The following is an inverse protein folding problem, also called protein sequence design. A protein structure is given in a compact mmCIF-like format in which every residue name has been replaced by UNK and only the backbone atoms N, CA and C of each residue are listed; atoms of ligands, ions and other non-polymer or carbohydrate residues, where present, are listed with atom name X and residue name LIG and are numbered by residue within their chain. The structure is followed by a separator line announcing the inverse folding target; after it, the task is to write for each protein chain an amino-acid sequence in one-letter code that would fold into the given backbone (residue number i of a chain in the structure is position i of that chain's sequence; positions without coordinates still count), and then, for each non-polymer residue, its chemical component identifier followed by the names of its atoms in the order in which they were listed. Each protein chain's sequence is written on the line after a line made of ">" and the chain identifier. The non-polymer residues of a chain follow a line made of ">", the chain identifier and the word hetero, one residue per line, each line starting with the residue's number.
data_IF_147339418444
#
_entry.id   IF_147339418444
#
_cell.length_a   1.000
_cell.length_b   1.000
_cell.length_c   1.000
_cell.angle_alpha   90.00
_cell.angle_beta   90.00
_cell.angle_gamma   90.00
#
_symmetry.space_group_name_H-M   'P 1'
#
loop_
_entity.id
_entity.type
_entity.pdbx_description
1 polymer ?
#
# COMPACT_ATOMS: atom_id res chain seq x y z
N UNK A 1 -28.72 31.41 5.54
CA UNK A 1 -29.98 30.85 5.64
C UNK A 1 -29.31 28.86 6.25
N UNK A 2 -28.88 28.84 7.63
CA UNK A 2 -28.27 27.99 8.00
C UNK A 2 -29.19 27.21 8.06
N UNK A 3 -28.59 25.50 7.82
CA UNK A 3 -29.75 24.39 8.16
C UNK A 3 -29.66 24.57 9.41
N UNK A 4 -30.57 24.57 10.38
CA UNK A 4 -31.35 24.58 11.73
C UNK A 4 -30.27 22.69 11.97
N UNK A 5 -29.72 22.45 12.44
CA UNK A 5 -29.53 21.14 12.73
C UNK A 5 -30.89 20.60 13.82
N UNK A 6 -31.39 20.01 13.22
CA UNK A 6 -33.02 19.54 13.56
C UNK A 6 -32.21 17.92 14.48
N UNK A 7 -32.13 18.29 16.03
CA UNK A 7 -31.68 17.28 16.94
C UNK A 7 -32.34 15.82 16.94
N UNK A 8 -33.96 16.09 16.64
CA UNK A 8 -35.21 15.11 16.80
C UNK A 8 -34.82 14.48 15.32
N UNK A 9 -34.75 14.80 14.26
CA UNK A 9 -34.39 14.36 13.08
C UNK A 9 -33.03 13.35 12.96
N UNK A 10 -31.90 14.11 13.88
CA UNK A 10 -30.54 13.86 13.67
C UNK A 10 -30.66 12.10 15.00
N UNK A 11 -31.59 12.19 15.94
CA UNK A 11 -31.53 11.26 17.29
C UNK A 11 -32.60 10.21 16.37
N UNK A 12 -33.72 10.93 15.54
CA UNK A 12 -34.26 9.46 14.90
C UNK A 12 -33.56 8.85 14.08
N UNK A 13 -32.75 9.61 13.08
CA UNK A 13 -31.83 8.92 12.47
C UNK A 13 -30.81 7.93 12.84
N UNK A 14 -30.13 8.42 14.14
CA UNK A 14 -29.38 7.54 14.95
C UNK A 14 -29.94 6.31 15.46
N UNK A 15 -31.12 6.93 15.97
CA UNK A 15 -32.25 5.15 16.44
C UNK A 15 -32.49 4.12 15.62
N UNK A 16 -32.63 4.58 14.43
CA UNK A 16 -32.72 4.14 13.46
C UNK A 16 -31.80 2.99 12.72
N UNK A 17 -31.00 3.91 12.90
CA UNK A 17 -29.50 3.10 12.46
C UNK A 17 -29.02 2.11 13.27
N UNK A 18 -29.15 2.24 14.47
CA UNK A 18 -28.77 1.44 15.43
C UNK A 18 -29.83 0.15 15.68
N UNK A 19 -31.09 -0.10 15.51
CA UNK A 19 -32.08 -0.60 15.34
C UNK A 19 -31.74 -1.55 14.19
N UNK A 20 -31.98 -1.32 13.05
CA UNK A 20 -30.99 -1.52 12.07
C UNK A 20 -29.35 -2.55 12.33
N UNK A 21 -28.83 -2.27 12.30
CA UNK A 21 -27.81 -2.93 12.92
C UNK A 21 -27.67 -3.76 13.78
N UNK A 22 -28.45 -3.43 14.91
CA UNK A 22 -28.71 -4.95 15.51
C UNK A 22 -29.75 -5.99 15.04
N UNK A 23 -30.42 -5.47 14.44
CA UNK A 23 -31.35 -6.50 13.65
C UNK A 23 -30.89 -6.90 12.47
N UNK A 24 -29.55 -6.57 12.00
CA UNK A 24 -29.00 -6.71 10.74
C UNK A 24 -28.04 -8.16 11.50
N UNK A 25 -27.08 -7.71 13.04
CA UNK A 25 -26.27 -8.73 13.15
C UNK A 25 -27.14 -9.80 13.92
N UNK A 26 -28.42 -9.52 14.06
CA UNK A 26 -29.66 -10.98 14.87
C UNK A 26 -29.78 -11.75 13.14
N UNK A 27 -29.95 -11.29 12.13
CA UNK A 27 -30.23 -11.77 11.15
C UNK A 27 -28.73 -12.75 11.04
N UNK A 28 -27.85 -12.43 10.70
CA UNK A 28 -26.39 -12.92 10.56
C UNK A 28 -26.02 -14.02 11.20
N UNK A 29 -26.58 -14.13 12.56
CA UNK A 29 -26.38 -14.47 13.76
C UNK A 29 -27.51 -15.91 12.90
N UNK A 30 -28.80 -15.83 12.90
CA UNK A 30 -29.21 -16.79 12.54
C UNK A 30 -29.02 -17.38 11.18
N UNK A 31 -28.75 -16.64 9.83
CA UNK A 31 -28.16 -16.97 8.41
C UNK A 31 -26.82 -18.10 9.33
N UNK A 32 -26.27 -17.69 10.30
CA UNK A 32 -24.91 -18.50 10.78
C UNK A 32 -25.63 -19.89 11.13
N UNK A 33 -25.98 -19.72 12.03
CA UNK A 33 -26.92 -21.18 12.05
C UNK A 33 -27.65 -22.33 11.71
N UNK A 34 -27.98 -22.00 10.12
CA UNK A 34 -29.12 -22.24 9.01
C UNK A 34 -27.31 -22.60 8.24
N UNK A 35 -26.54 -22.12 8.34
CA UNK A 35 -24.92 -22.26 6.48
C UNK A 35 -24.56 -23.47 6.76
N UNK A 36 -24.37 -24.16 6.18
CA UNK A 36 -23.26 -25.29 5.82
C UNK A 36 -22.19 -24.65 5.32
N UNK A 37 -22.18 -23.40 5.23
CA UNK A 37 -20.83 -22.72 4.83
C UNK A 37 -19.89 -22.21 6.01
N UNK A 38 -18.56 -22.90 5.85
CA UNK A 38 -17.39 -23.04 6.64
C UNK A 38 -17.21 -21.74 7.29
N UNK A 39 -17.28 -20.81 5.94
CA UNK A 39 -16.99 -19.21 6.44
C UNK A 39 -17.90 -18.32 7.54
N UNK A 40 -19.25 -19.26 7.15
CA UNK A 40 -20.16 -18.55 8.18
C UNK A 40 -19.78 -18.42 9.76
N UNK A 41 -20.38 -17.42 10.38
CA UNK A 41 -19.83 -17.25 11.80
C UNK A 41 -18.32 -17.43 12.27
N UNK A 42 -17.59 -16.83 11.45
CA UNK A 42 -15.40 -17.01 11.95
C UNK A 42 -15.66 -15.72 12.58
N UNK A 43 -14.87 -15.85 13.76
CA UNK A 43 -14.40 -14.35 14.68
C UNK A 43 -13.71 -13.69 13.83
N UNK A 44 -14.14 -11.80 14.05
CA UNK A 44 -13.10 -11.38 13.34
C UNK A 44 -11.69 -11.10 14.40
N UNK A 45 -10.57 -10.40 14.61
CA UNK A 45 -9.56 -9.99 15.22
C UNK A 45 -8.75 -9.45 14.16
N UNK A 46 -7.87 -8.80 14.56
CA UNK A 46 -7.05 -8.10 13.82
C UNK A 46 -5.46 -8.78 13.91
N UNK A 47 -5.17 -10.06 14.84
CA UNK A 47 -4.28 -10.78 14.62
C UNK A 47 -4.52 -12.38 14.66
N UNK A 48 -5.97 -12.13 15.52
CA UNK A 48 -6.32 -13.80 15.31
C UNK A 48 -7.66 -14.14 14.72
N UNK A 49 -8.14 -13.26 13.83
CA UNK A 49 -9.24 -13.78 13.36
C UNK A 49 -9.14 -15.55 12.96
N UNK A 50 -10.36 -16.04 13.44
CA UNK A 50 -10.42 -16.80 12.14
C UNK A 50 -10.57 -17.53 11.01
N UNK A 51 -10.40 -19.01 11.07
CA UNK A 51 -10.35 -18.58 9.62
C UNK A 51 -10.95 -20.09 8.66
N UNK A 52 -11.49 -20.72 7.89
CA UNK A 52 -12.08 -21.49 6.93
C UNK A 52 -10.99 -22.11 5.96
N UNK A 53 -10.54 -22.89 5.44
CA UNK A 53 -9.80 -23.63 4.79
C UNK A 53 -10.38 -24.62 4.00
N UNK A 54 -9.88 -25.21 2.39
CA UNK A 54 -10.55 -26.58 2.33
C UNK A 54 -9.21 -26.90 1.58
N UNK A 55 -8.61 -28.21 1.32
CA UNK A 55 -7.65 -28.89 0.72
C UNK A 55 -6.25 -27.58 0.77
N UNK A 56 -6.12 -26.84 2.03
CA UNK A 56 -5.08 -26.21 2.57
C UNK A 56 -5.05 -25.88 3.88
N UNK A 57 -3.73 -25.88 4.50
CA UNK A 57 -3.59 -25.39 5.80
C UNK A 57 -3.06 -24.46 6.03
N UNK A 58 -3.57 -23.70 7.00
CA UNK A 58 -2.18 -22.55 7.40
C UNK A 58 -1.39 -23.28 7.94
N UNK A 59 -0.09 -22.76 7.87
CA UNK A 59 1.49 -22.95 8.11
C UNK A 59 1.61 -22.47 9.66
N UNK A 60 1.98 -21.38 8.94
CA UNK A 60 2.19 -20.74 9.63
C UNK A 60 1.44 -19.12 9.80
N UNK A 61 1.05 -17.80 10.72
CA UNK A 61 1.24 -16.65 10.36
C UNK A 61 2.00 -15.51 11.41
N UNK A 62 3.04 -14.76 10.18
CA UNK A 62 3.82 -13.88 10.80
C UNK A 62 3.79 -12.29 11.58
N UNK A 63 3.46 -11.99 12.07
CA UNK A 63 3.63 -10.43 12.56
C UNK A 63 3.93 -9.34 11.89
N UNK A 64 3.40 -8.33 11.73
CA UNK A 64 4.25 -7.44 10.66
C UNK A 64 5.38 -6.99 10.89
N UNK A 65 6.95 -7.14 10.20
CA UNK A 65 8.08 -6.58 10.50
C UNK A 65 7.99 -5.34 11.21
N UNK A 66 9.43 -5.18 11.94
CA UNK A 66 9.75 -4.44 12.69
C UNK A 66 9.95 -3.01 11.31
N UNK A 67 9.63 -1.84 12.15
CA UNK A 67 9.77 -0.54 10.99
C UNK A 67 8.73 -0.41 10.17
N UNK A 68 7.90 -1.29 10.15
CA UNK A 68 6.49 -1.07 9.58
C UNK A 68 5.33 0.06 10.55
N UNK A 69 5.52 -0.79 11.74
CA UNK A 69 4.44 0.18 12.97
C UNK A 69 5.43 0.09 13.41
N UNK A 70 4.45 1.31 14.90
CA UNK A 70 5.03 1.20 16.02
C UNK A 70 4.12 0.89 17.00
N UNK A 71 5.12 0.02 17.87
CA UNK A 71 4.00 -1.23 18.77
C UNK A 71 3.21 -0.15 19.69
N UNK A 72 4.23 0.85 20.21
CA UNK A 72 3.34 1.54 21.13
C UNK A 72 2.50 3.03 20.77
N UNK A 73 2.30 2.71 19.61
CA UNK A 73 1.20 4.14 18.37
C UNK A 73 0.78 2.91 17.78
N UNK A 74 0.23 2.10 17.79
CA UNK A 74 -0.46 1.19 16.91
C UNK A 74 -1.30 1.66 15.74
N UNK A 75 -2.15 2.23 16.33
CA UNK A 75 -3.24 3.50 15.15
C UNK A 75 -1.98 4.22 14.26
N UNK A 76 -1.10 4.20 14.41
CA UNK A 76 -0.35 5.65 13.89
C UNK A 76 -0.78 6.86 13.78
N UNK A 77 -1.17 7.08 15.47
CA UNK A 77 -1.89 8.33 15.46
C UNK A 77 -0.67 9.15 15.86
N UNK A 78 -0.79 10.60 15.74
CA UNK A 78 -0.02 11.68 15.62
C UNK A 78 0.04 11.88 17.25
N UNK A 79 0.91 12.35 18.15
CA UNK A 79 0.57 12.90 19.45
C UNK A 79 -0.38 14.19 19.50
N UNK A 80 -1.14 14.18 20.33
CA UNK A 80 -1.76 15.59 20.73
C UNK A 80 -0.94 16.33 20.82
N UNK A 81 -0.59 17.12 20.00
CA UNK A 81 -0.18 18.32 20.46
C UNK A 81 -0.78 19.20 21.33
N UNK A 82 -0.48 19.87 22.60
CA UNK A 82 -1.36 20.35 23.15
C UNK A 82 -1.84 21.97 22.21
N UNK A 83 -3.13 22.70 22.26
CA UNK A 83 -3.64 23.56 21.64
C UNK A 83 -2.45 24.66 21.10
N UNK A 84 -2.00 24.79 22.04
CA UNK A 84 -0.54 26.05 22.20
C UNK A 84 0.59 25.73 21.57
N UNK A 85 0.57 24.42 20.98
CA UNK A 85 1.87 24.18 20.74
C UNK A 85 1.43 24.32 18.57
N UNK A 86 0.28 24.32 17.85
CA UNK A 86 0.36 24.23 16.91
C UNK A 86 -0.12 25.35 16.59
N UNK A 87 0.99 25.83 15.12
CA UNK A 87 1.24 26.74 14.53
C UNK A 87 0.35 27.03 13.38
N UNK A 88 -0.10 27.91 13.09
CA UNK A 88 -1.67 28.21 11.91
C UNK A 88 -1.24 27.21 10.91
N UNK A 89 -0.16 27.33 10.43
CA UNK A 89 0.47 26.89 9.13
C UNK A 89 0.45 25.43 9.14
N UNK A 90 0.32 24.53 10.44
CA UNK A 90 0.02 22.74 11.19
C UNK A 90 -0.90 22.82 11.09
N UNK A 91 -2.05 24.10 11.65
CA UNK A 91 -3.63 23.73 11.57
C UNK A 91 -4.16 23.65 10.00
N UNK A 92 -3.32 24.40 9.21
CA UNK A 92 -3.83 24.31 7.46
C UNK A 92 -3.46 23.20 7.00
N UNK A 93 -2.28 22.49 7.41
CA UNK A 93 -1.49 21.22 6.76
C UNK A 93 -2.57 20.18 7.50
N UNK A 94 -2.73 20.03 8.79
CA UNK A 94 -3.53 18.94 9.40
C UNK A 94 -4.85 19.19 9.02
N UNK A 95 -5.46 20.59 8.50
CA UNK A 95 -7.31 19.91 7.79
C UNK A 95 -6.91 19.75 6.48
N UNK A 96 -5.95 19.87 5.54
CA UNK A 96 -5.22 19.41 4.12
C UNK A 96 -4.79 17.88 4.35
N UNK A 97 -4.76 17.29 5.25
CA UNK A 97 -4.15 15.78 5.26
C UNK A 97 -5.06 15.31 5.57
N UNK A 98 -6.07 15.52 6.99
CA UNK A 98 -7.89 15.04 7.58
C UNK A 98 -8.57 14.81 6.31
N UNK A 99 -8.41 15.74 4.98
CA UNK A 99 -9.53 16.07 3.93
C UNK A 99 -8.62 14.60 2.72
N UNK A 100 -7.31 14.62 2.69
CA UNK A 100 -7.05 13.69 1.87
C UNK A 100 -6.75 12.10 2.55
N UNK A 101 -7.44 11.83 3.47
CA UNK A 101 -7.09 10.59 4.04
C UNK A 101 -8.24 9.84 3.85
N UNK A 102 -8.78 9.36 3.16
CA UNK A 102 -9.97 8.46 3.08
C UNK A 102 -9.12 7.32 3.46
N UNK A 103 -7.69 7.03 3.87
CA UNK A 103 -7.05 6.04 5.59
C UNK A 103 -6.66 6.27 5.98
N UNK A 104 -7.62 7.50 7.25
CA UNK A 104 -6.84 7.97 8.32
C UNK A 104 -6.38 6.91 9.67
N UNK A 105 -5.71 6.21 9.20
CA UNK A 105 -5.01 5.25 10.12
C UNK A 105 -3.75 4.81 9.63
N UNK A 106 -3.17 5.76 9.70
CA UNK A 106 -1.42 5.77 9.19
C UNK A 106 -0.60 5.35 10.31
N UNK A 107 0.33 4.12 10.67
CA UNK A 107 1.10 3.60 9.33
C UNK A 107 0.36 2.19 9.29
N UNK A 108 -0.32 1.87 10.74
CA UNK A 108 -0.03 0.50 10.86
C UNK A 108 -1.79 -0.32 9.76
N UNK A 109 -2.43 0.05 9.98
CA UNK A 109 -3.68 -0.06 9.24
C UNK A 109 -3.90 -0.10 7.60
N UNK A 110 -2.53 0.63 6.98
CA UNK A 110 -2.46 1.05 5.59
C UNK A 110 -1.34 0.00 5.23
N UNK A 111 -0.73 -0.77 6.17
CA UNK A 111 0.06 -2.08 5.91
C UNK A 111 -0.22 -3.24 4.99
N UNK A 112 -0.59 -3.13 3.76
CA UNK A 112 -1.42 -4.35 3.11
C UNK A 112 0.46 -4.97 2.45
N UNK A 113 -0.04 -6.43 2.22
CA UNK A 113 1.11 -7.32 1.87
C UNK A 113 0.98 -7.20 0.18
N UNK A 114 0.73 -7.09 -1.19
CA UNK A 114 0.38 -6.69 -2.36
C UNK A 114 0.85 -7.95 -3.34
N UNK A 115 2.19 -8.27 -2.89
CA UNK A 115 2.83 -9.04 -3.95
C UNK A 115 3.74 -10.32 -3.43
N UNK A 116 4.37 -11.10 -4.07
CA UNK A 116 5.37 -11.69 -3.17
C UNK A 116 6.07 -12.34 -4.77
N UNK A 117 7.53 -12.31 -4.58
CA UNK A 117 8.71 -12.74 -5.32
C UNK A 117 9.04 -14.00 -5.01
N UNK A 118 9.79 -15.28 -5.56
CA UNK A 118 10.30 -16.03 -5.14
C UNK A 118 11.79 -16.45 -5.88
N UNK A 119 12.89 -16.84 -5.15
CA UNK A 119 14.04 -17.37 -5.87
C UNK A 119 14.70 -18.26 -5.10
N UNK A 120 14.40 -19.35 -4.88
CA UNK A 120 14.86 -20.70 -4.04
C UNK A 120 14.18 -20.59 -2.66
N UNK A 121 14.74 -20.80 -2.31
CA UNK A 121 14.30 -20.53 -0.60
C UNK A 121 14.03 -18.79 -0.04
N UNK A 122 14.03 -17.94 -0.95
CA UNK A 122 14.25 -16.31 -0.67
C UNK A 122 12.88 -16.14 -1.35
N UNK A 123 11.67 -15.73 -0.24
CA UNK A 123 10.83 -14.97 -0.78
C UNK A 123 11.17 -13.54 0.02
N UNK A 124 10.33 -12.80 -1.49
CA UNK A 124 10.37 -11.71 -1.42
C UNK A 124 8.98 -11.19 -1.19
N UNK A 125 8.38 -9.83 -0.25
CA UNK A 125 7.01 -10.04 0.07
C UNK A 125 6.83 -8.26 -0.07
N UNK A 126 6.02 -7.88 -1.16
CA UNK A 126 6.20 -6.08 -1.53
C UNK A 126 5.03 -5.79 -0.59
N UNK A 127 5.30 -4.70 -0.28
CA UNK A 127 3.61 -3.70 0.62
C UNK A 127 3.72 -2.42 0.20
N UNK A 128 3.21 -1.68 0.60
CA UNK A 128 2.40 -0.24 -0.25
C UNK A 128 3.46 0.60 0.67
N UNK A 129 4.81 0.34 1.72
CA UNK A 129 6.06 0.74 2.17
C UNK A 129 7.01 0.66 2.18
N UNK A 130 7.01 -0.56 1.37
CA UNK A 130 8.86 -0.94 0.67
C UNK A 130 8.41 -3.04 0.55
N UNK A 131 9.52 -3.66 1.29
CA UNK A 131 9.49 -4.87 1.22
C UNK A 131 10.05 -5.30 2.40
N UNK A 132 9.78 -6.91 2.14
CA UNK A 132 10.35 -7.30 3.41
C UNK A 132 11.03 -9.09 2.32
N UNK A 133 12.26 -9.30 2.69
CA UNK A 133 13.10 -10.52 2.72
C UNK A 133 12.85 -11.38 3.72
N UNK A 134 12.54 -13.50 3.48
CA UNK A 134 12.47 -13.93 4.22
C UNK A 134 13.22 -15.26 3.69
N UNK A 135 13.51 -15.95 4.68
CA UNK A 135 14.16 -16.85 4.55
C UNK A 135 13.17 -18.35 4.74
N UNK A 136 12.92 -19.16 3.71
CA UNK A 136 11.52 -20.02 3.41
C UNK A 136 11.88 -21.38 3.08
N UNK A 137 13.53 -21.63 3.74
CA UNK A 137 14.13 -23.01 3.47
C UNK A 137 13.09 -24.00 4.70
N UNK A 138 12.65 -23.44 5.84
CA UNK A 138 11.73 -24.19 6.80
C UNK A 138 10.39 -23.12 6.46
N UNK A 139 9.45 -23.94 5.89
CA UNK A 139 8.44 -23.16 5.39
C UNK A 139 7.35 -23.25 6.87
N UNK A 140 7.33 -24.10 8.03
CA UNK A 140 7.22 -23.68 9.05
C UNK A 140 7.66 -23.01 10.49
N UNK A 141 9.08 -22.32 9.61
CA UNK A 141 9.49 -21.03 10.49
C UNK A 141 10.43 -20.30 9.44
N UNK A 142 9.41 -19.21 8.67
CA UNK A 142 10.06 -18.75 7.99
C UNK A 142 10.56 -17.42 8.89
N UNK A 143 11.87 -16.96 8.27
CA UNK A 143 12.74 -16.03 9.01
C UNK A 143 13.53 -14.82 8.09
N UNK A 144 12.49 -13.58 8.72
CA UNK A 144 12.71 -12.45 8.31
C UNK A 144 14.22 -12.50 8.19
N UNK A 145 14.89 -11.72 6.91
CA UNK A 145 16.53 -11.74 6.91
C UNK A 145 16.31 -9.99 7.01
N UNK A 146 15.56 -9.11 5.96
CA UNK A 146 15.78 -8.29 6.43
C UNK A 146 14.60 -7.38 5.95
N UNK A 147 14.32 -5.70 5.95
CA UNK A 147 13.16 -5.23 5.88
C UNK A 147 13.42 -3.54 5.01
N UNK A 148 13.22 -3.44 4.01
CA UNK A 148 13.16 -2.12 3.22
C UNK A 148 11.93 -0.95 3.82
N UNK A 149 12.36 -0.24 4.43
CA UNK A 149 11.07 0.86 4.46
C UNK A 149 11.60 1.64 3.00
N UNK A 150 10.23 1.68 2.16
CA UNK A 150 10.85 2.98 1.01
C UNK A 150 9.67 2.79 0.26
N UNK A 151 8.44 4.15 0.97
CA UNK A 151 6.94 4.33 0.81
C UNK A 151 6.81 4.69 -0.31
N UNK A 152 5.46 4.54 -1.45
CA UNK A 152 5.26 4.70 -2.64
C UNK A 152 4.22 4.17 -2.93
N UNK A 153 3.78 3.30 -2.46
CA UNK A 153 2.63 2.22 -2.61
C UNK A 153 2.61 0.97 -3.72
N UNK A 154 1.72 0.40 -4.12
CA UNK A 154 1.69 -1.29 -4.60
C UNK A 154 2.96 -1.96 -4.20
N UNK A 155 4.09 -1.72 -4.47
CA UNK A 155 4.88 -2.62 -4.40
C UNK A 155 4.89 -4.46 -4.72
N UNK A 156 3.76 -4.11 -6.05
CA UNK A 156 4.57 -5.56 -6.98
C UNK A 156 5.66 -5.58 -7.53
N UNK A 157 6.33 -6.51 -7.21
CA UNK A 157 8.32 -7.03 -6.90
C UNK A 157 8.28 -8.55 -7.88
N UNK A 158 9.47 -8.10 -8.61
CA UNK A 158 9.53 -9.30 -9.49
C UNK A 158 11.43 -9.78 -9.15
N UNK A 159 12.10 -10.81 -9.28
CA UNK A 159 13.36 -10.94 -9.11
C UNK A 159 13.60 -11.42 -10.19
N UNK A 160 14.91 -11.01 -10.64
CA UNK A 160 15.92 -11.52 -11.50
C UNK A 160 17.07 -11.30 -11.52
N UNK A 161 17.50 -13.23 -11.31
CA UNK A 161 18.90 -13.28 -11.02
C UNK A 161 19.10 -12.19 -9.62
N UNK A 162 19.96 -11.48 -8.85
CA UNK A 162 20.53 -10.72 -8.02
C UNK A 162 19.89 -9.13 -7.92
N UNK A 163 18.78 -9.07 -8.90
CA UNK A 163 18.11 -7.33 -8.56
C UNK A 163 16.90 -8.18 -8.60
N UNK A 164 15.89 -7.21 -7.53
CA UNK A 164 14.47 -6.88 -7.42
C UNK A 164 14.30 -5.86 -7.95
N UNK A 165 12.98 -5.70 -8.69
CA UNK A 165 11.68 -4.78 -9.28
C UNK A 165 10.86 -4.63 -8.67
N UNK A 166 10.43 -3.33 -8.18
CA UNK A 166 9.56 -2.75 -7.26
C UNK A 166 8.78 -1.95 -7.83
N UNK A 167 7.46 -2.13 -8.04
CA UNK A 167 6.56 -0.88 -8.56
C UNK A 167 6.30 0.37 -7.25
N UNK A 168 6.29 1.41 -7.85
CA UNK A 168 5.89 2.82 -6.88
C UNK A 168 4.60 3.54 -7.80
N UNK A 169 3.48 3.52 -7.27
CA UNK A 169 2.12 4.36 -8.14
C UNK A 169 1.63 6.07 -6.89
N UNK A 170 2.26 5.63 -6.06
CA UNK A 170 1.34 6.86 -4.89
C UNK A 170 1.80 7.62 -5.08
N UNK A 171 1.45 9.03 -5.15
CA UNK A 171 2.53 10.65 -5.54
C UNK A 171 2.88 10.94 -4.28
N UNK A 172 2.86 10.19 -3.04
CA UNK A 172 3.71 10.48 -1.91
C UNK A 172 5.19 9.89 -2.37
N UNK A 173 5.51 8.61 -3.07
CA UNK A 173 6.68 7.97 -3.22
C UNK A 173 7.93 9.19 -3.23
N UNK A 174 8.88 8.76 -2.69
CA UNK A 174 10.17 9.65 -3.02
C UNK A 174 11.08 8.97 -3.44
N UNK A 175 12.33 9.62 -4.38
CA UNK A 175 13.45 8.82 -4.87
C UNK A 175 14.17 8.29 -3.78
N UNK A 176 14.31 9.15 -2.73
CA UNK A 176 15.20 8.74 -1.47
C UNK A 176 14.86 7.88 -0.33
N UNK A 177 13.35 7.74 -0.52
CA UNK A 177 13.01 6.72 -0.14
C UNK A 177 12.52 6.97 1.42
N UNK A 178 12.15 8.52 1.02
CA UNK A 178 11.77 9.10 2.56
C UNK A 178 10.29 9.22 3.58
N UNK A 179 10.49 8.97 4.35
CA UNK A 179 9.20 8.90 4.86
C UNK A 179 7.92 9.96 5.18
N UNK A 180 8.40 11.67 4.98
CA UNK A 180 7.58 12.15 5.23
C UNK A 180 6.62 12.01 3.55
N UNK A 181 6.91 11.95 2.69
CA UNK A 181 6.41 11.41 1.58
C UNK A 181 6.45 13.11 0.75
N UNK A 182 5.33 13.59 -0.12
CA UNK A 182 5.70 14.88 -1.05
C UNK A 182 3.58 14.94 -1.11
N UNK A 183 4.20 16.57 -0.28
CA UNK A 183 2.73 17.37 -0.25
C UNK A 183 2.69 18.44 -1.09
N UNK A 184 3.39 18.75 -2.50
CA UNK A 184 3.32 19.67 -3.19
C UNK A 184 2.66 19.18 -4.33
N UNK A 185 2.27 19.84 -5.27
CA UNK A 185 1.74 19.11 -6.35
C UNK A 185 2.45 19.43 -7.52
N UNK A 186 3.17 19.56 -7.38
CA UNK A 186 4.70 19.29 -8.29
C UNK A 186 6.13 19.40 -7.21
N UNK A 187 6.73 18.60 -7.64
CA UNK A 187 8.02 18.43 -7.14
C UNK A 187 8.73 17.65 -7.22
N UNK A 188 10.34 18.08 -7.64
CA UNK A 188 11.33 17.29 -7.71
C UNK A 188 11.77 15.52 -6.90
N UNK A 189 11.49 16.30 -5.89
CA UNK A 189 11.54 14.62 -5.03
C UNK A 189 10.34 14.03 -5.31
N UNK A 190 9.29 13.70 -5.34
CA UNK A 190 8.39 12.43 -6.24
C UNK A 190 9.15 11.47 -6.99
N UNK A 191 9.03 10.75 -6.82
CA UNK A 191 8.90 9.21 -7.58
C UNK A 191 7.82 8.40 -7.56
N UNK A 192 7.41 8.18 -8.93
CA UNK A 192 7.04 7.13 -10.00
C UNK A 192 7.59 6.46 -10.69
N UNK A 193 6.99 4.79 -11.01
CA UNK A 193 7.65 4.30 -11.30
C UNK A 193 8.44 3.07 -10.91
N UNK A 194 9.29 2.25 -11.79
CA UNK A 194 10.11 1.51 -11.09
C UNK A 194 11.49 1.74 -10.11
N UNK A 195 11.41 0.80 -8.77
CA UNK A 195 12.72 0.89 -8.13
C UNK A 195 13.43 -0.52 -8.58
N UNK A 196 15.02 -0.53 -8.75
CA UNK A 196 15.34 -1.42 -9.13
C UNK A 196 16.67 -1.56 -7.56
N UNK A 197 16.85 -2.48 -6.72
CA UNK A 197 17.18 -2.90 -5.83
C UNK A 197 18.45 -4.07 -6.30
N UNK A 198 19.29 -3.83 -5.66
CA UNK A 198 20.00 -5.07 -6.14
C UNK A 198 20.47 -5.61 -4.40
N UNK A 199 20.35 -7.09 -4.64
CA UNK A 199 19.66 -8.15 -3.28
C UNK A 199 20.51 -9.26 -3.02
N UNK A 200 22.13 -9.36 -3.94
CA UNK A 200 22.80 -9.75 -3.86
C UNK A 200 23.43 -10.26 -2.21
N UNK A 201 23.00 -9.25 -1.38
CA UNK A 201 23.00 -9.28 -0.33
C UNK A 201 21.61 -8.97 0.68
N UNK A 202 21.31 -10.23 1.09
CA UNK A 202 19.49 -9.73 1.13
C UNK A 202 19.54 -9.90 2.39
N UNK A 203 20.26 -9.35 3.62
CA UNK A 203 20.30 -8.53 4.65
C UNK A 203 21.12 -7.05 4.43
N UNK A 204 21.09 -6.43 3.33
CA UNK A 204 21.32 -5.22 2.89
C UNK A 204 21.36 -5.30 1.40
N UNK A 205 19.87 -4.94 0.79
CA UNK A 205 19.34 -4.44 0.00
C UNK A 205 20.16 -2.66 -0.77
N UNK A 206 20.26 -2.78 -1.79
CA UNK A 206 20.83 -1.05 -2.08
C UNK A 206 19.79 -0.73 -3.26
N UNK A 207 19.01 0.25 -3.54
CA UNK A 207 18.85 0.71 -4.32
C UNK A 207 19.66 1.09 -5.45
N UNK A 208 19.80 0.73 -6.79
CA UNK A 208 20.71 0.27 -7.83
C UNK A 208 20.25 1.45 -9.13
N UNK A 209 19.20 1.40 -9.08
CA UNK A 209 18.32 2.07 -10.14
C UNK A 209 16.77 2.62 -9.89
N UNK A 210 16.32 3.44 -10.77
CA UNK A 210 15.40 4.09 -10.78
C UNK A 210 14.40 4.81 -11.98
N UNK A 211 13.42 4.10 -12.39
CA UNK A 211 12.42 4.47 -13.63
C UNK A 211 11.50 5.06 -13.43
N UNK A 212 11.74 6.30 -13.65
CA UNK A 212 10.11 7.71 -13.72
C UNK A 212 9.22 7.05 -14.95
N UNK A 213 7.82 7.05 -14.77
CA UNK A 213 6.89 7.14 -15.80
C UNK A 213 5.88 8.17 -15.05
N UNK A 214 4.67 8.45 -15.95
CA UNK A 214 4.19 9.61 -16.26
C UNK A 214 2.81 8.96 -14.87
N UNK A 215 2.68 8.27 -15.32
CA UNK A 215 1.11 7.14 -14.41
C UNK A 215 2.09 6.53 -13.18
N UNK A 216 3.06 6.31 -12.60
CA UNK A 216 3.70 5.07 -11.94
C UNK A 216 3.74 4.27 -12.49
N UNK A 217 4.15 2.89 -11.58
CA UNK A 217 3.68 1.73 -11.85
C UNK A 217 2.62 0.97 -10.73
N UNK A 218 1.54 0.37 -11.80
CA UNK A 218 0.64 -0.37 -10.84
C UNK A 218 1.35 -1.81 -10.64
N UNK A 219 1.30 -2.04 -11.68
CA UNK A 219 2.11 -3.55 -11.64
C UNK A 219 3.02 -3.37 -13.20
N UNK A 220 4.34 -4.71 -12.76
CA UNK A 220 4.68 -4.68 -13.68
C UNK A 220 5.22 -6.19 -14.47
N UNK A 221 5.41 -6.65 -15.66
CA UNK A 221 6.06 -7.88 -15.85
C UNK A 221 7.65 -7.86 -16.74
N UNK A 222 7.89 -8.60 -15.76
CA UNK A 222 9.53 -8.83 -16.98
C UNK A 222 9.43 -9.81 -17.96
N UNK A 223 9.41 -9.52 -19.50
CA UNK A 223 9.13 -10.49 -20.68
C UNK A 223 10.32 -10.59 -20.61
N UNK A 224 11.64 -10.45 -20.64
CA UNK A 224 12.82 -10.95 -21.40
C UNK A 224 14.02 -10.54 -20.68
N UNK A 225 15.10 -11.56 -20.16
CA UNK A 225 16.31 -11.20 -19.86
C UNK A 225 17.03 -11.65 -18.61
N UNK A 226 17.75 -11.63 -18.49
CA UNK A 226 19.05 -10.72 -19.07
C UNK A 226 19.47 -11.32 -20.07
N UNK A 227 19.54 -10.49 -21.21
CA UNK A 227 20.19 -10.66 -22.60
C UNK A 227 21.41 -11.35 -22.11
N UNK A 228 22.23 -11.39 -23.66
CA UNK A 228 23.74 -11.68 -23.73
C UNK A 228 24.03 -9.69 -23.73
N UNK A 229 23.77 -8.66 -24.13
CA UNK A 229 24.20 -7.41 -23.61
C UNK A 229 23.56 -7.17 -22.48
N UNK A 230 22.90 -7.97 -21.52
CA UNK A 230 22.67 -7.65 -20.31
C UNK A 230 21.58 -6.72 -20.32
N UNK A 231 20.11 -6.58 -21.00
CA UNK A 231 19.01 -5.84 -20.97
C UNK A 231 18.05 -6.83 -20.23
N UNK A 232 17.26 -5.99 -19.60
CA UNK A 232 16.34 -6.87 -19.10
C UNK A 232 15.04 -5.69 -19.39
N UNK A 233 13.85 -6.77 -20.21
CA UNK A 233 13.24 -5.80 -20.80
C UNK A 233 11.77 -6.19 -19.65
N UNK A 234 11.18 -5.08 -19.20
CA UNK A 234 9.99 -4.83 -18.39
C UNK A 234 8.95 -4.08 -19.27
N UNK A 235 7.45 -4.28 -19.19
CA UNK A 235 6.36 -3.85 -19.12
C UNK A 235 5.85 -3.16 -17.82
N UNK A 236 5.69 -1.77 -18.13
CA UNK A 236 5.02 -1.12 -17.02
C UNK A 236 3.54 -0.57 -17.08
N UNK A 237 2.78 -0.89 -16.27
CA UNK A 237 1.59 -0.54 -16.28
C UNK A 237 1.05 0.74 -15.08
N UNK A 238 1.14 1.76 -15.30
CA UNK A 238 0.33 2.41 -14.14
C UNK A 238 -0.82 3.36 -14.05
N UNK A 239 -1.86 3.56 -13.28
CA UNK A 239 -3.06 3.47 -13.01
C UNK A 239 -3.40 5.48 -12.23
N UNK A 240 -2.15 5.85 -11.75
CA UNK A 240 -2.31 7.23 -11.19
C UNK A 240 -2.33 8.50 -12.28
N UNK A 241 -2.79 9.68 -11.75
CA UNK A 241 -2.99 10.52 -12.21
C UNK A 241 -1.65 11.13 -13.05
N UNK A 242 -1.89 11.67 -14.42
CA UNK A 242 -0.60 11.70 -15.07
C UNK A 242 0.10 12.83 -14.21
N UNK A 243 1.45 12.99 -14.21
CA UNK A 243 2.05 13.69 -13.98
C UNK A 243 1.89 15.29 -14.88
N UNK A 244 2.51 15.80 -14.01
CA UNK A 244 3.00 17.57 -15.20
C UNK A 244 4.20 17.54 -15.34
N UNK A 245 4.11 18.03 -16.26
CA UNK A 245 4.88 18.21 -17.38
C UNK A 245 6.17 18.76 -16.95
N UNK A 246 5.53 19.66 -15.65
CA UNK A 246 6.99 20.46 -15.11
C UNK A 246 8.00 19.88 -14.17
N UNK A 247 7.20 18.75 -13.29
CA UNK A 247 7.24 17.77 -12.85
C UNK A 247 8.18 16.81 -13.48
N UNK A 248 7.62 16.07 -14.74
CA UNK A 248 8.56 14.95 -16.00
C UNK A 248 8.05 15.74 -17.14
N UNK A 249 9.02 15.97 -17.75
CA UNK A 249 8.97 15.95 -19.38
C UNK A 249 8.33 14.86 -20.54
N UNK A 250 7.33 15.15 -20.94
CA UNK A 250 6.74 14.28 -21.96
C UNK A 250 5.57 13.82 -21.20
N UNK A 251 5.17 14.03 -20.02
CA UNK A 251 3.94 13.10 -19.86
C UNK A 251 2.97 14.57 -20.02
N UNK A 252 1.69 13.92 -20.94
CA UNK A 252 0.71 14.83 -21.67
C UNK A 252 -0.39 14.26 -20.94
N UNK A 253 -0.88 15.38 -20.07
CA UNK A 253 -2.56 14.92 -19.91
C UNK A 253 -3.56 15.37 -20.94
N UNK A 254 -3.82 14.71 -21.76
CA UNK A 254 -4.74 15.11 -22.79
C UNK A 254 -5.98 14.27 -23.12
N UNK A 255 -6.71 14.41 -24.09
CA UNK A 255 -8.21 13.77 -24.26
C UNK A 255 -7.74 12.64 -24.96
N UNK A 256 -8.75 11.27 -24.61
CA UNK A 256 -8.63 10.17 -25.61
C UNK A 256 -8.81 10.07 -27.20
N UNK A 257 -7.73 9.60 -27.93
CA UNK A 257 -7.33 9.99 -28.92
C UNK A 257 -6.17 10.83 -29.57
N UNK A 258 -5.67 11.85 -28.56
CA UNK A 258 -4.48 12.43 -28.58
C UNK A 258 -3.41 11.32 -28.59
N UNK A 259 -2.36 11.36 -29.64
CA UNK A 259 -1.44 10.08 -29.61
C UNK A 259 0.06 10.77 -28.57
N UNK A 260 -0.38 11.77 -28.36
CA UNK A 260 0.66 12.50 -27.14
C UNK A 260 0.06 11.96 -26.20
N UNK A 261 -1.03 11.94 -25.43
CA UNK A 261 -1.45 11.24 -24.32
C UNK A 261 -0.76 10.04 -23.74
N UNK A 262 -0.59 10.56 -22.43
CA UNK A 262 -0.06 9.23 -21.38
C UNK A 262 -0.80 8.71 -20.97
N UNK A 263 -1.99 8.59 -20.99
CA UNK A 263 -3.64 8.21 -20.97
C UNK A 263 -3.12 6.63 -21.79
N UNK A 264 -3.14 5.38 -21.15
CA UNK A 264 -3.67 3.98 -21.92
C UNK A 264 -2.19 3.97 -22.51
N UNK A 265 -1.25 4.28 -22.32
CA UNK A 265 0.36 4.07 -22.27
C UNK A 265 0.93 2.81 -21.79
N UNK A 266 1.30 2.14 -22.48
CA UNK A 266 2.39 1.39 -21.92
C UNK A 266 4.08 1.38 -21.94
N UNK A 267 4.46 1.35 -20.76
CA UNK A 267 6.21 1.87 -20.50
C UNK A 267 7.09 1.24 -20.82
#
# INVERSE_FOLDING_TARGET
>A
PGSAYDSSLNEFASDVSNDQTVEIERMNQMLVGLSDDPRAGLAGGLFDAEYASKNMNLIVSLPKPDGFYDPDNVGGLKAEKSADEVSEKEKKQLKSVAKSSRFGRYPMLSFDNTDMAFNGNTLVVGNYHGFNIYDIENAKNPRLISSVVCPGGQGDVSIIEHLLIMSVEQSRGRLDCGREGVSDDISEDRFRGIRIFDISNLEYPIQVGAVQTCRGSHTHSVVSGPTDDGKILVYNSGTSRIRDQEELEGCVDSTPGDTQTSLFRID
#
